data_IF_439550851249
#
_entry.id   IF_439550851249
#
_cell.length_a   1.000
_cell.length_b   1.000
_cell.length_c   1.000
_cell.angle_alpha   90.00
_cell.angle_beta   90.00
_cell.angle_gamma   90.00
#
_symmetry.space_group_name_H-M   'P 1'
#
loop_
_entity.id
_entity.type
_entity.pdbx_description
1 polymer ?
#
# COMPACT_ATOMS: atom_id res chain seq x y z
N UNK A 1 -17.18 -46.36 8.01
CA UNK A 1 -16.22 -46.03 6.51
C UNK A 1 -15.90 -44.33 6.69
N UNK A 2 -14.63 -44.08 6.93
CA UNK A 2 -14.29 -43.10 7.11
C UNK A 2 -13.54 -43.07 5.73
N UNK A 3 -13.60 -41.94 5.37
CA UNK A 3 -12.54 -41.13 3.74
C UNK A 3 -11.61 -40.41 4.53
N UNK A 4 -10.74 -40.75 4.57
CA UNK A 4 -9.18 -39.90 4.68
C UNK A 4 -8.89 -39.19 3.40
N UNK A 5 -8.68 -37.70 3.65
CA UNK A 5 -8.43 -36.92 2.13
C UNK A 5 -6.81 -37.11 2.82
N UNK A 6 -6.35 -37.83 1.63
CA UNK A 6 -4.61 -37.36 2.00
C UNK A 6 -4.43 -36.17 1.05
N UNK A 7 -4.10 -34.89 2.10
CA UNK A 7 -2.51 -34.13 1.52
C UNK A 7 -1.93 -34.62 1.28
N UNK A 8 -1.13 -33.93 -0.30
CA UNK A 8 -0.30 -34.24 -1.10
C UNK A 8 0.79 -33.42 -0.60
N UNK A 9 1.76 -33.93 0.24
CA UNK A 9 2.86 -32.88 0.31
C UNK A 9 3.49 -33.18 -0.80
N UNK A 10 3.65 -31.98 -1.60
CA UNK A 10 4.89 -32.05 -2.44
C UNK A 10 6.22 -31.48 -1.79
N UNK A 11 6.79 -32.68 -1.90
CA UNK A 11 8.92 -32.59 -1.50
C UNK A 11 9.34 -31.37 -1.79
N UNK A 12 9.76 -30.16 -0.93
CA UNK A 12 10.61 -29.53 -1.63
C UNK A 12 11.97 -30.20 -1.83
N UNK A 13 12.21 -29.69 -3.37
CA UNK A 13 13.35 -30.20 -3.67
C UNK A 13 13.94 -28.47 -4.15
N UNK A 14 15.61 -28.26 -3.83
CA UNK A 14 15.86 -27.16 -3.85
C UNK A 14 16.00 -26.51 -5.36
N UNK A 15 14.92 -26.21 -6.00
CA UNK A 15 14.86 -25.20 -7.08
C UNK A 15 15.40 -23.89 -6.73
N UNK A 16 16.06 -22.41 -6.99
CA UNK A 16 15.89 -21.45 -6.50
C UNK A 16 15.27 -20.90 -7.31
N UNK A 17 14.66 -19.31 -6.86
CA UNK A 17 13.69 -18.41 -7.99
C UNK A 17 14.22 -18.34 -9.36
N UNK A 18 13.03 -17.94 -10.16
CA UNK A 18 13.28 -18.25 -11.58
C UNK A 18 14.37 -17.71 -12.04
N UNK A 19 15.28 -17.79 -13.10
CA UNK A 19 16.62 -16.71 -13.69
C UNK A 19 15.74 -16.01 -14.60
N UNK A 20 14.81 -14.74 -14.19
CA UNK A 20 14.43 -13.76 -14.94
C UNK A 20 15.19 -12.93 -15.19
N UNK A 21 15.73 -11.81 -16.23
CA UNK A 21 16.21 -11.14 -16.68
C UNK A 21 16.68 -9.66 -14.79
N UNK A 22 17.97 -9.85 -14.81
CA UNK A 22 18.45 -9.34 -13.70
C UNK A 22 18.08 -7.55 -13.52
N UNK A 23 17.29 -7.25 -14.78
CA UNK A 23 16.76 -5.54 -14.88
C UNK A 23 15.71 -5.91 -15.85
N UNK A 24 14.65 -4.73 -15.66
CA UNK A 24 13.55 -5.06 -16.65
C UNK A 24 14.55 -3.47 -17.68
N UNK A 25 15.04 -2.62 -17.18
CA UNK A 25 15.51 -2.02 -18.28
C UNK A 25 14.65 -0.73 -18.15
N UNK A 26 14.03 -0.63 -17.05
CA UNK A 26 12.68 0.82 -16.54
C UNK A 26 13.47 1.41 -16.03
N UNK A 27 13.21 3.04 -15.88
CA UNK A 27 13.78 4.14 -14.88
C UNK A 27 12.83 4.04 -13.85
N UNK A 28 13.18 3.88 -12.32
CA UNK A 28 11.87 4.11 -11.42
C UNK A 28 11.34 5.79 -11.56
N UNK A 29 9.76 5.63 -10.97
CA UNK A 29 9.45 6.72 -10.97
C UNK A 29 10.01 8.20 -11.01
N UNK A 30 10.46 8.50 -9.66
CA UNK A 30 10.80 9.25 -8.93
C UNK A 30 12.61 10.19 -10.14
N UNK A 31 13.09 9.14 -10.62
CA UNK A 31 14.13 9.18 -11.00
C UNK A 31 13.86 9.48 -12.57
N UNK A 32 12.68 9.05 -13.09
CA UNK A 32 12.32 9.52 -14.52
C UNK A 32 12.24 10.39 -14.83
N UNK A 33 11.45 11.17 -13.87
CA UNK A 33 11.46 12.67 -13.36
C UNK A 33 10.44 13.86 -14.82
N UNK A 34 11.02 14.31 -15.17
CA UNK A 34 10.22 15.07 -16.51
C UNK A 34 10.66 14.07 -17.73
N UNK A 35 10.98 12.76 -17.41
CA UNK A 35 11.29 12.10 -18.83
C UNK A 35 10.18 11.03 -19.09
N UNK A 36 9.77 10.12 -20.19
CA UNK A 36 8.83 9.30 -20.82
C UNK A 36 9.17 8.15 -20.23
N UNK A 37 7.99 7.29 -19.97
CA UNK A 37 7.68 5.68 -20.31
C UNK A 37 6.44 6.11 -21.31
N UNK A 38 6.77 5.40 -22.37
CA UNK A 38 5.60 5.01 -23.08
C UNK A 38 4.64 6.44 -23.82
N UNK A 39 5.36 7.65 -23.50
CA UNK A 39 4.69 8.42 -23.39
C UNK A 39 4.15 9.37 -22.25
N UNK A 40 4.32 8.58 -20.93
CA UNK A 40 3.61 9.04 -19.57
C UNK A 40 4.83 9.58 -18.85
N UNK A 41 4.95 10.83 -18.46
CA UNK A 41 5.91 11.58 -17.51
C UNK A 41 5.60 10.83 -16.25
N UNK A 42 7.25 10.55 -15.42
CA UNK A 42 7.18 10.37 -14.83
C UNK A 42 7.53 10.88 -13.25
N UNK A 43 8.19 10.91 -12.45
CA UNK A 43 8.06 11.86 -11.07
C UNK A 43 6.60 11.14 -10.01
N UNK A 44 6.74 11.59 -8.56
CA UNK A 44 5.68 11.00 -7.68
C UNK A 44 4.65 11.61 -8.43
N UNK A 45 4.88 12.81 -8.33
CA UNK A 45 3.40 14.10 -8.14
C UNK A 45 3.56 14.45 -10.08
N UNK A 46 2.58 15.76 -9.87
CA UNK A 46 2.62 16.47 -11.02
C UNK A 46 3.90 17.00 -12.03
N UNK A 47 3.71 16.93 -12.80
CA UNK A 47 4.59 18.01 -13.53
C UNK A 47 5.86 16.90 -13.75
N UNK A 48 6.38 15.82 -12.67
CA UNK A 48 7.51 15.10 -12.83
C UNK A 48 8.38 15.66 -11.53
N UNK A 49 7.48 15.96 -10.90
CA UNK A 49 7.68 16.21 -9.09
C UNK A 49 7.85 15.09 -8.62
N UNK A 50 9.03 15.41 -7.28
CA UNK A 50 8.89 14.47 -6.36
C UNK A 50 8.35 14.86 -5.09
N UNK A 51 7.99 16.33 -5.24
CA UNK A 51 7.98 16.68 -3.61
C UNK A 51 6.23 16.92 -4.05
N UNK A 52 5.69 16.55 -2.87
CA UNK A 52 4.20 16.96 -2.64
C UNK A 52 4.08 18.53 -3.06
N UNK A 53 2.85 19.26 -3.25
CA UNK A 53 2.66 20.30 -4.61
C UNK A 53 2.01 20.79 -3.06
N UNK A 54 2.56 21.80 -2.21
CA UNK A 54 3.10 22.72 -0.62
C UNK A 54 0.88 22.61 -0.26
N UNK A 55 -0.38 22.85 -1.23
CA UNK A 55 -1.67 22.95 -1.20
C UNK A 55 -1.98 21.37 -0.21
N UNK A 56 -1.49 20.56 -0.97
CA UNK A 56 -1.99 19.30 -0.83
C UNK A 56 -0.98 18.60 0.51
N UNK A 57 0.05 18.72 0.57
CA UNK A 57 1.18 19.12 1.48
C UNK A 57 0.66 19.36 3.32
N UNK A 58 0.00 21.06 2.97
CA UNK A 58 -0.21 21.84 3.99
C UNK A 58 -2.15 20.95 4.54
N UNK A 59 -2.78 20.58 3.26
CA UNK A 59 -3.85 20.04 3.84
C UNK A 59 -3.68 17.99 4.54
N UNK A 60 -2.70 17.77 3.99
CA UNK A 60 -2.28 16.50 4.94
C UNK A 60 -1.56 16.57 6.11
N UNK A 61 -0.90 17.72 6.29
CA UNK A 61 -0.07 18.31 7.68
C UNK A 61 -1.42 18.37 8.89
N UNK A 62 -2.36 19.22 8.23
CA UNK A 62 -3.40 19.73 9.20
C UNK A 62 -3.83 18.14 9.19
N UNK A 63 -4.46 16.97 8.52
CA UNK A 63 -4.88 15.75 8.63
C UNK A 63 -4.44 15.25 9.60
N UNK A 64 -2.73 15.00 9.66
CA UNK A 64 -1.95 14.22 10.12
C UNK A 64 -1.62 14.40 11.92
N UNK A 65 -1.73 16.09 12.02
CA UNK A 65 -2.37 16.88 13.25
C UNK A 65 -3.07 16.51 13.99
N UNK A 66 -4.25 15.92 13.47
CA UNK A 66 -5.82 15.62 13.64
C UNK A 66 -5.88 13.98 13.88
N UNK A 67 -4.98 13.65 13.32
CA UNK A 67 -4.91 12.07 14.34
C UNK A 67 -4.65 12.21 15.59
N UNK A 68 -5.89 11.64 16.53
CA UNK A 68 -6.02 11.36 17.95
C UNK A 68 -6.24 10.15 17.93
N UNK A 69 -5.80 10.02 19.81
CA UNK A 69 -6.56 8.47 20.37
C UNK A 69 -7.92 8.43 19.90
N UNK A 70 -8.88 7.65 19.25
CA UNK A 70 -10.62 7.28 19.74
C UNK A 70 -10.93 6.02 20.34
N UNK A 71 -11.67 6.44 21.27
CA UNK A 71 -12.63 5.09 21.60
C UNK A 71 -13.64 4.42 20.46
N UNK A 72 -13.95 3.28 21.55
CA UNK A 72 -14.77 2.75 20.50
C UNK A 72 -15.68 3.06 19.82
N UNK A 73 -16.62 4.35 20.47
CA UNK A 73 -17.58 4.97 19.67
C UNK A 73 -17.20 5.81 18.68
N UNK A 74 -16.05 6.37 18.38
CA UNK A 74 -15.12 7.22 17.58
C UNK A 74 -14.60 8.68 17.92
N UNK A 75 -14.87 8.81 19.23
CA UNK A 75 -14.59 9.91 20.09
C UNK A 75 -13.47 10.12 20.62
N UNK A 76 -13.01 10.94 20.62
CA UNK A 76 -11.43 11.62 21.40
C UNK A 76 -11.51 11.19 22.67
N UNK A 77 -10.70 10.26 23.56
CA UNK A 77 -10.90 10.00 25.23
C UNK A 77 -9.66 9.03 25.35
N UNK A 78 -9.70 9.24 26.73
CA UNK A 78 -8.19 8.84 27.61
C UNK A 78 -8.57 6.88 27.22
N UNK A 79 -7.31 6.80 26.95
CA UNK A 79 -7.52 4.99 26.79
C UNK A 79 -7.79 4.75 25.02
N UNK A 80 -8.27 5.47 24.23
CA UNK A 80 -8.18 5.78 23.16
C UNK A 80 -7.30 5.24 22.28
N UNK A 81 -7.64 4.71 20.70
CA UNK A 81 -6.62 4.01 19.74
C UNK A 81 -6.73 5.18 18.59
N UNK A 82 -5.13 5.23 17.97
CA UNK A 82 -5.03 5.55 16.99
C UNK A 82 -4.96 3.90 15.78
N UNK A 83 -6.19 3.75 14.84
CA UNK A 83 -6.05 2.41 14.24
C UNK A 83 -5.21 3.06 12.73
N UNK A 84 -3.78 2.40 12.58
CA UNK A 84 -3.53 2.14 11.35
C UNK A 84 -3.90 0.97 10.61
N UNK A 85 -4.21 0.67 9.40
CA UNK A 85 -4.34 -0.55 8.69
C UNK A 85 -3.79 -0.87 7.74
N UNK A 86 -3.92 -1.47 7.32
CA UNK A 86 -2.97 -2.21 5.77
C UNK A 86 -4.22 -2.90 4.96
N UNK A 87 -4.25 -2.29 3.80
CA UNK A 87 -5.22 -3.29 2.79
C UNK A 87 -4.65 -3.57 1.47
N UNK A 88 -4.69 -4.81 1.14
CA UNK A 88 -4.26 -5.36 -0.07
C UNK A 88 -4.30 -6.66 -0.10
N UNK A 89 -3.81 -6.93 -1.06
CA UNK A 89 -3.49 -8.24 -1.61
C UNK A 89 -2.46 -8.93 -0.84
N UNK A 90 -1.84 -10.22 -1.45
CA UNK A 90 -1.51 -11.47 -0.82
C UNK A 90 0.30 -11.22 -0.19
N UNK A 91 0.78 -9.48 -1.18
CA UNK A 91 2.07 -8.99 -0.92
C UNK A 91 2.25 -7.90 -0.07
N UNK A 92 1.17 -7.33 0.14
CA UNK A 92 0.56 -6.61 1.23
C UNK A 92 0.26 -7.17 2.60
N UNK A 93 0.13 -8.54 2.72
CA UNK A 93 -0.39 -8.79 4.12
C UNK A 93 1.02 -9.55 4.33
N UNK A 94 1.96 -10.19 3.65
CA UNK A 94 3.11 -11.00 3.63
C UNK A 94 4.20 -9.44 4.48
N UNK A 95 4.51 -8.39 3.24
CA UNK A 95 5.31 -7.69 3.99
C UNK A 95 4.85 -6.88 4.76
N UNK A 96 3.18 -6.47 5.42
CA UNK A 96 3.04 -6.21 6.58
C UNK A 96 2.97 -6.80 7.93
N UNK A 97 2.56 -7.89 7.61
CA UNK A 97 2.46 -9.02 9.03
C UNK A 97 3.13 -10.36 8.58
N UNK A 98 2.19 -11.48 7.79
CA UNK A 98 2.72 -12.37 7.75
C UNK A 98 1.42 -13.43 6.54
N UNK A 99 2.12 -14.09 6.08
CA UNK A 99 1.29 -14.55 4.75
C UNK A 99 -0.11 -15.42 5.19
N UNK A 100 -0.51 -15.81 6.83
CA UNK A 100 -1.65 -16.40 7.71
C UNK A 100 -2.24 -15.61 8.62
N UNK A 101 -1.59 -14.44 8.53
CA UNK A 101 -2.05 -13.53 9.62
C UNK A 101 -3.29 -13.54 9.95
N UNK A 102 -3.50 -13.45 11.21
CA UNK A 102 -4.85 -13.32 11.58
C UNK A 102 -5.41 -12.47 12.49
N UNK A 103 -4.27 -11.73 12.98
CA UNK A 103 -3.84 -10.13 13.42
C UNK A 103 -2.76 -9.17 14.22
N UNK A 104 -2.47 -10.93 14.96
CA UNK A 104 -1.34 -10.58 16.02
C UNK A 104 -0.27 -11.74 16.34
N UNK A 105 -0.07 -13.01 15.02
CA UNK A 105 1.05 -13.33 14.54
C UNK A 105 2.12 -12.75 13.61
N UNK A 106 2.60 -11.76 13.78
CA UNK A 106 2.97 -11.44 12.70
C UNK A 106 4.97 -11.76 12.38
N UNK A 107 5.49 -11.89 11.17
CA UNK A 107 6.62 -12.21 11.13
C UNK A 107 7.75 -11.10 11.74
N UNK A 108 8.68 -11.15 12.48
CA UNK A 108 9.65 -10.20 13.41
C UNK A 108 10.27 -9.22 12.39
N UNK A 109 10.28 -9.95 10.90
CA UNK A 109 10.71 -9.18 10.02
C UNK A 109 10.06 -8.28 9.39
N UNK A 110 8.17 -8.70 9.32
CA UNK A 110 7.62 -7.71 8.85
C UNK A 110 7.79 -6.32 9.11
N UNK A 111 6.48 -5.48 8.73
CA UNK A 111 6.35 -3.99 9.00
C UNK A 111 5.87 -4.07 10.48
N UNK A 112 4.69 -4.63 11.16
CA UNK A 112 4.34 -5.10 12.06
C UNK A 112 5.23 -5.64 13.11
N UNK A 113 6.01 -6.52 13.11
CA UNK A 113 7.06 -7.45 13.43
C UNK A 113 8.71 -6.47 13.60
N UNK A 114 9.07 -5.47 12.71
CA UNK A 114 10.19 -4.22 13.12
C UNK A 114 9.63 -3.05 13.86
N UNK A 115 8.10 -3.06 13.96
CA UNK A 115 7.77 -1.62 14.84
C UNK A 115 7.38 -2.16 16.09
N UNK A 116 6.58 -3.09 15.99
CA UNK A 116 6.66 -4.02 17.60
C UNK A 116 7.98 -4.26 18.43
N UNK A 117 9.10 -4.30 17.73
CA UNK A 117 10.31 -4.46 18.31
C UNK A 117 11.14 -2.79 18.57
N UNK A 118 10.31 -2.38 17.71
CA UNK A 118 11.43 -0.45 17.73
C UNK A 118 10.72 0.21 18.77
N UNK A 119 11.30 0.56 19.84
CA UNK A 119 11.00 0.99 21.05
C UNK A 119 10.55 2.88 21.15
N UNK A 120 11.00 3.49 19.81
CA UNK A 120 10.65 4.82 19.67
C UNK A 120 9.17 4.87 18.77
N UNK A 121 8.62 3.80 18.22
CA UNK A 121 7.07 3.59 17.70
C UNK A 121 5.96 3.35 19.23
N UNK A 122 4.90 4.41 18.94
CA UNK A 122 4.39 4.63 19.48
C UNK A 122 3.30 3.40 20.15
N UNK A 123 3.62 2.82 21.04
CA UNK A 123 2.98 1.22 21.67
C UNK A 123 1.80 1.56 22.36
N UNK A 124 1.81 2.69 23.12
CA UNK A 124 0.23 3.23 23.97
C UNK A 124 -0.77 3.31 23.21
N UNK A 125 -0.68 4.25 22.25
CA UNK A 125 -2.30 4.59 21.73
C UNK A 125 -2.35 3.76 20.23
N UNK A 126 -1.39 4.48 19.22
CA UNK A 126 -1.22 3.59 18.20
C UNK A 126 -1.77 1.58 18.11
N UNK A 127 -2.43 1.29 17.15
CA UNK A 127 -2.94 0.16 17.25
C UNK A 127 -2.16 0.20 15.94
N UNK A 128 -1.77 -1.03 15.40
CA UNK A 128 -1.40 -1.31 13.74
C UNK A 128 -2.01 -2.87 13.61
N UNK A 129 -2.80 -2.78 12.71
CA UNK A 129 -3.85 -4.05 12.07
C UNK A 129 -3.72 -4.08 10.46
N UNK A 130 -3.15 -5.45 10.35
CA UNK A 130 -3.44 -6.32 9.03
C UNK A 130 -4.52 -6.68 8.76
N UNK A 131 -4.93 -5.83 7.87
CA UNK A 131 -6.19 -5.70 7.04
C UNK A 131 -6.06 -6.65 5.59
N UNK A 132 -5.08 -6.62 4.84
CA UNK A 132 -4.64 -7.36 3.99
C UNK A 132 -4.78 -8.65 3.53
N UNK A 133 -5.46 -9.06 2.75
CA UNK A 133 -5.44 -10.70 2.52
C UNK A 133 -4.79 -11.38 1.37
N UNK A 134 -4.53 -12.50 1.94
CA UNK A 134 -4.10 -13.58 0.56
C UNK A 134 -4.98 -13.48 -0.76
N UNK A 135 -4.63 -13.62 -1.99
CA UNK A 135 -5.67 -13.40 -3.25
C UNK A 135 -6.49 -13.14 -3.13
N UNK A 136 -6.88 -11.34 -2.70
CA UNK A 136 -7.82 -10.46 -2.64
C UNK A 136 -6.92 -9.08 -3.27
N UNK A 137 -6.79 -9.53 -4.69
CA UNK A 137 -6.57 -8.26 -5.53
C UNK A 137 -7.61 -7.08 -5.68
N UNK A 138 -7.04 -6.03 -6.28
CA UNK A 138 -7.68 -4.83 -6.36
C UNK A 138 -8.97 -4.82 -6.51
N UNK A 139 -10.12 -5.86 -7.25
CA UNK A 139 -11.01 -5.99 -7.57
C UNK A 139 -11.74 -6.64 -6.03
N UNK A 140 -11.23 -6.72 -5.27
CA UNK A 140 -12.09 -7.83 -4.54
C UNK A 140 -12.01 -6.27 -3.15
N UNK A 141 -11.51 -5.61 -3.47
CA UNK A 141 -12.13 -4.52 -2.44
C UNK A 141 -12.82 -3.16 -2.94
N UNK A 142 -12.87 -3.00 -4.10
CA UNK A 142 -13.60 -1.70 -5.02
C UNK A 142 -15.18 -1.48 -4.90
N UNK A 143 -15.51 -2.47 -3.78
CA UNK A 143 -16.72 -1.99 -3.88
C UNK A 143 -17.24 -2.07 -2.36
N UNK A 144 -17.72 -0.74 -1.52
CA UNK A 144 -18.61 -1.39 -0.39
C UNK A 144 -19.20 -2.19 0.12
N UNK A 145 -19.56 -3.02 -0.68
CA UNK A 145 -20.03 -4.36 -0.73
C UNK A 145 -19.51 -5.43 -0.41
N UNK A 146 -17.80 -5.25 -0.82
CA UNK A 146 -17.01 -6.45 -0.88
C UNK A 146 -16.77 -7.12 0.94
N UNK A 147 -16.99 -7.92 0.38
CA UNK A 147 -16.72 -9.06 1.93
C UNK A 147 -15.20 -9.06 2.66
N UNK A 148 -14.84 -8.46 1.81
CA UNK A 148 -13.34 -7.90 2.64
C UNK A 148 -13.34 -7.30 3.97
N UNK A 149 -14.38 -6.15 3.67
CA UNK A 149 -14.62 -5.13 4.48
C UNK A 149 -15.17 -5.94 6.16
N UNK A 150 -16.46 -6.98 5.77
CA UNK A 150 -16.88 -7.05 6.58
C UNK A 150 -15.55 -8.16 7.16
N UNK A 151 -14.68 -9.10 6.76
CA UNK A 151 -13.71 -9.30 7.12
C UNK A 151 -12.73 -8.68 8.00
N UNK A 152 -12.15 -7.24 8.09
CA UNK A 152 -11.93 -6.49 8.76
C UNK A 152 -12.60 -6.43 9.86
N UNK A 153 -13.63 -6.10 9.59
CA UNK A 153 -14.33 -5.42 10.75
C UNK A 153 -14.50 -6.60 11.67
N UNK A 154 -14.76 -8.15 11.74
CA UNK A 154 -14.81 -9.10 11.94
C UNK A 154 -14.21 -10.13 12.65
N UNK A 155 -13.18 -10.01 11.86
CA UNK A 155 -11.85 -11.04 12.03
C UNK A 155 -10.47 -10.28 12.39
N UNK A 156 -10.74 -8.42 12.05
CA UNK A 156 -9.24 -7.99 12.36
C UNK A 156 -9.60 -6.93 13.64
N UNK A 157 -10.47 -6.30 13.60
CA UNK A 157 -10.69 -5.12 14.52
C UNK A 157 -11.86 -5.66 15.43
N UNK A 158 -12.54 -6.58 15.13
CA UNK A 158 -13.25 -7.48 16.46
C UNK A 158 -12.79 -7.88 17.75
N UNK A 159 -11.35 -8.99 17.15
CA UNK A 159 -10.87 -9.58 18.15
C UNK A 159 -9.41 -8.97 19.26
N UNK A 160 -9.34 -7.76 18.45
CA UNK A 160 -8.63 -6.91 19.15
C UNK A 160 -9.33 -5.73 20.51
N UNK A 161 -10.58 -5.79 19.90
CA UNK A 161 -11.92 -4.86 20.72
C UNK A 161 -11.46 -3.71 20.17
N UNK A 162 -11.11 -3.39 18.82
CA UNK A 162 -11.44 -2.19 18.14
C UNK A 162 -12.48 -2.25 17.11
N UNK A 163 -12.61 -0.71 16.59
CA UNK A 163 -14.34 -0.53 15.53
C UNK A 163 -13.82 0.56 14.47
N UNK A 164 -14.43 0.02 13.33
CA UNK A 164 -13.84 0.74 12.12
C UNK A 164 -13.88 2.50 12.63
N UNK A 165 -14.47 2.82 13.32
CA UNK A 165 -14.61 4.16 13.77
C UNK A 165 -13.33 4.47 14.59
N UNK A 166 -12.31 4.19 14.72
CA UNK A 166 -10.85 3.98 15.26
C UNK A 166 -9.89 4.25 14.21
N UNK A 167 -10.57 3.55 13.00
CA UNK A 167 -9.60 3.89 12.11
C UNK A 167 -9.01 5.12 11.24
N UNK A 168 -8.21 5.37 11.17
CA UNK A 168 -7.63 7.27 10.87
C UNK A 168 -6.84 7.40 10.06
N UNK A 169 -6.25 5.83 9.47
CA UNK A 169 -4.90 5.76 8.77
C UNK A 169 -5.11 4.55 8.24
N UNK A 170 -5.09 4.60 7.07
CA UNK A 170 -4.40 2.83 5.73
C UNK A 170 -3.50 3.07 4.86
N UNK A 171 -3.04 2.27 4.94
CA UNK A 171 -1.68 1.75 3.80
C UNK A 171 -2.15 0.78 2.95
N UNK A 172 -2.53 1.38 1.65
CA UNK A 172 -2.90 0.62 0.72
C UNK A 172 -1.96 0.18 -0.76
N UNK A 173 -1.64 -1.30 -0.46
CA UNK A 173 -0.70 -1.34 -2.21
C UNK A 173 -1.48 -3.03 -2.88
N UNK A 174 -1.88 -2.65 -3.64
CA UNK A 174 -2.74 -3.21 -4.81
C UNK A 174 -1.88 -3.71 -5.93
N UNK A 175 -2.44 -4.45 -6.76
CA UNK A 175 -2.55 -4.67 -8.38
C UNK A 175 -3.53 -5.85 -8.22
N UNK A 176 -3.98 -5.66 -9.99
CA UNK A 176 -4.81 -6.85 -10.55
C UNK A 176 -4.02 -8.03 -11.19
N UNK A 177 -4.91 -8.75 -10.63
CA UNK A 177 -4.41 -10.70 -10.58
C UNK A 177 -4.73 -10.49 -12.24
N UNK A 178 -3.94 -11.35 -13.06
CA UNK A 178 -3.81 -11.83 -14.79
C UNK A 178 -4.01 -10.59 -15.81
N UNK A 179 -2.93 -9.62 -15.84
CA UNK A 179 -3.33 -8.35 -15.97
C UNK A 179 -2.73 -8.65 -17.83
N UNK A 180 -3.84 -8.16 -18.61
CA UNK A 180 -3.70 -8.44 -20.40
C UNK A 180 -2.29 -7.46 -21.21
N UNK A 181 -3.39 -6.42 -21.03
CA UNK A 181 -2.83 -5.19 -21.32
C UNK A 181 -1.75 -4.21 -21.23
N UNK A 182 -0.26 -3.77 -21.38
CA UNK A 182 -0.17 -2.72 -20.91
C UNK A 182 0.00 -0.97 -21.64
N UNK A 183 0.47 -0.14 -21.48
CA UNK A 183 0.87 0.79 -21.43
C UNK A 183 1.70 0.76 -23.18
N UNK A 184 0.97 1.94 -23.76
CA UNK A 184 0.17 2.87 -23.68
C UNK A 184 -1.30 2.57 -24.16
N UNK A 185 -1.91 1.21 -24.23
CA UNK A 185 -3.17 0.52 -24.46
C UNK A 185 -4.33 1.50 -23.81
N UNK A 186 -5.29 1.85 -24.50
CA UNK A 186 -6.71 2.51 -23.85
C UNK A 186 -7.30 1.68 -23.04
N UNK A 187 -6.98 -0.11 -23.11
CA UNK A 187 -7.35 -0.77 -22.08
C UNK A 187 -6.21 -1.15 -20.71
N UNK A 188 -4.78 -0.53 -20.94
CA UNK A 188 -3.79 -1.15 -20.05
C UNK A 188 -4.49 -1.58 -18.43
N UNK A 189 -3.68 -2.32 -17.71
CA UNK A 189 -3.99 -2.55 -16.51
C UNK A 189 -4.02 -1.19 -15.90
N UNK A 190 -2.91 -0.53 -15.91
CA UNK A 190 -2.67 1.03 -15.09
C UNK A 190 -3.83 1.12 -14.87
N UNK A 191 -4.79 1.75 -15.86
CA UNK A 191 -5.52 2.17 -16.16
C UNK A 191 -7.13 1.55 -14.86
N UNK A 192 -6.96 0.58 -15.54
CA UNK A 192 -8.18 -0.35 -15.06
C UNK A 192 -7.46 -0.27 -13.37
N UNK A 193 -6.07 -0.39 -12.90
CA UNK A 193 -5.76 -0.28 -11.58
C UNK A 193 -6.26 0.79 -10.94
N UNK A 194 -5.68 2.22 -11.83
CA UNK A 194 -6.11 3.66 -10.94
C UNK A 194 -7.82 3.82 -10.52
N UNK A 195 -8.74 2.91 -11.49
CA UNK A 195 -9.89 3.43 -11.44
C UNK A 195 -10.40 2.35 -10.13
N UNK A 196 -9.37 1.15 -9.82
CA UNK A 196 -10.18 0.43 -9.02
C UNK A 196 -9.58 1.01 -7.36
N UNK A 197 -8.71 1.82 -7.51
CA UNK A 197 -7.86 2.27 -6.60
C UNK A 197 -8.46 3.61 -5.95
N UNK A 198 -9.09 4.35 -7.11
CA UNK A 198 -10.39 5.27 -7.32
C UNK A 198 -11.40 4.90 -6.35
N UNK A 199 -12.06 3.85 -6.53
CA UNK A 199 -13.27 3.20 -5.83
C UNK A 199 -12.80 2.59 -4.34
N UNK A 200 -11.70 2.13 -4.27
CA UNK A 200 -10.93 1.74 -2.94
C UNK A 200 -11.37 2.73 -2.16
N UNK A 201 -10.72 3.80 -2.19
CA UNK A 201 -10.63 5.19 -1.81
C UNK A 201 -11.58 5.58 -1.04
N UNK A 202 -13.08 5.65 -1.90
CA UNK A 202 -13.99 5.89 -1.75
C UNK A 202 -14.63 4.66 -0.66
N UNK A 203 -14.66 3.63 -1.09
CA UNK A 203 -15.07 2.80 -0.61
C UNK A 203 -14.24 2.52 1.29
N UNK A 204 -13.17 2.81 1.17
CA UNK A 204 -12.64 3.65 2.91
C UNK A 204 -13.50 4.06 3.50
N UNK A 205 -13.18 5.40 2.94
CA UNK A 205 -14.14 6.43 3.79
C UNK A 205 -15.13 6.31 3.82
N UNK A 206 -16.28 5.04 2.94
CA UNK A 206 -17.37 5.05 3.71
C UNK A 206 -17.64 4.12 4.92
N UNK A 207 -16.29 3.08 4.83
CA UNK A 207 -16.21 2.26 5.90
C UNK A 207 -15.62 3.06 7.23
N UNK A 208 -15.16 4.00 7.19
CA UNK A 208 -13.92 4.19 8.33
C UNK A 208 -14.14 5.91 8.26
N UNK A 209 -15.08 5.92 8.79
CA UNK A 209 -16.28 7.65 9.33
C UNK A 209 -14.97 9.15 9.68
N UNK A 210 -13.59 8.16 10.46
CA UNK A 210 -12.42 8.81 11.14
C UNK A 210 -11.59 9.03 10.19
N UNK A 211 -11.56 8.19 9.24
CA UNK A 211 -10.46 7.98 8.11
C UNK A 211 -10.17 9.17 7.86
N UNK A 212 -8.49 10.00 8.01
CA UNK A 212 -8.19 11.19 7.40
C UNK A 212 -7.07 10.88 6.41
N UNK A 213 -6.50 9.96 6.70
CA UNK A 213 -5.49 9.73 5.34
C UNK A 213 -4.93 8.27 4.61
N UNK A 214 -4.68 8.54 3.48
CA UNK A 214 -4.48 6.72 3.17
C UNK A 214 -3.37 7.17 2.23
N UNK A 215 -2.25 5.99 2.62
CA UNK A 215 -0.83 5.81 1.61
C UNK A 215 -0.99 4.82 0.84
N UNK A 216 -0.90 5.31 -0.57
CA UNK A 216 -0.53 4.34 -1.17
C UNK A 216 0.99 3.90 -2.29
N UNK A 217 1.24 2.65 -1.81
CA UNK A 217 2.61 1.83 -2.80
C UNK A 217 2.70 1.59 -3.93
N UNK A 218 3.46 1.68 -4.38
CA UNK A 218 3.44 0.76 -5.96
C UNK A 218 3.54 -0.86 -5.16
N UNK A 219 3.48 -1.60 -6.86
CA UNK A 219 4.09 -3.32 -6.41
C UNK A 219 5.79 -3.28 -6.20
N UNK A 220 6.37 -3.97 -5.85
CA UNK A 220 7.50 -3.99 -5.80
C UNK A 220 8.12 -4.66 -6.94
N UNK A 221 9.45 -4.67 -7.51
CA UNK A 221 9.81 -5.67 -8.56
C UNK A 221 9.51 -6.51 -8.97
N UNK A 222 9.04 -7.08 -10.21
CA UNK A 222 8.32 -8.57 -10.58
C UNK A 222 8.98 -9.22 -11.73
N UNK A 223 10.56 -8.88 -12.22
CA UNK A 223 10.92 -9.57 -13.11
C UNK A 223 11.17 -10.37 -12.87
N UNK A 224 11.56 -11.09 -11.88
CA UNK A 224 11.56 -12.96 -11.53
C UNK A 224 10.68 -13.62 -11.47
N UNK A 225 9.06 -12.60 -11.96
CA UNK A 225 8.37 -13.67 -11.57
C UNK A 225 7.88 -15.03 -12.74
N UNK A 226 7.53 -15.88 -12.46
CA UNK A 226 7.37 -17.16 -13.20
C UNK A 226 5.92 -17.35 -13.68
N UNK A 227 5.56 -16.61 -12.67
CA UNK A 227 3.72 -16.93 -13.04
C UNK A 227 3.27 -15.72 -13.64
N UNK A 228 1.60 -15.63 -13.98
CA UNK A 228 1.23 -14.32 -14.88
C UNK A 228 0.26 -13.78 -13.86
N UNK A 229 0.82 -13.81 -12.69
CA UNK A 229 -0.17 -12.89 -11.75
C UNK A 229 -0.12 -11.47 -11.47
N UNK A 230 0.99 -11.14 -12.31
CA UNK A 230 1.06 -9.90 -11.86
C UNK A 230 2.48 -8.98 -12.52
N UNK A 231 2.94 -9.94 -13.12
CA UNK A 231 4.87 -9.60 -14.10
C UNK A 231 4.78 -8.22 -14.21
N UNK A 232 6.41 -8.22 -15.01
CA UNK A 232 6.45 -7.02 -15.82
C UNK A 232 5.77 -7.31 -16.61
N UNK A 233 5.78 -5.74 -17.07
CA UNK A 233 5.78 -4.43 -16.88
C UNK A 233 4.59 -4.18 -15.92
N UNK A 234 3.11 -4.82 -15.76
CA UNK A 234 2.77 -4.62 -14.93
C UNK A 234 2.93 -3.54 -13.36
N UNK A 235 3.69 -4.45 -12.53
CA UNK A 235 4.45 -3.92 -11.02
C UNK A 235 5.02 -2.69 -11.60
N UNK A 236 6.01 -3.00 -12.59
CA UNK A 236 6.31 -0.80 -12.89
C UNK A 236 5.01 0.24 -13.13
N UNK A 237 4.21 -0.46 -13.66
CA UNK A 237 2.81 -0.03 -14.08
C UNK A 237 1.83 0.44 -13.25
N UNK A 238 2.38 -0.11 -12.02
CA UNK A 238 1.41 0.07 -10.94
C UNK A 238 1.46 1.42 -9.79
N UNK A 239 3.00 1.89 -9.95
CA UNK A 239 3.40 3.29 -9.71
C UNK A 239 2.74 4.17 -10.43
N UNK A 240 2.45 4.25 -11.77
CA UNK A 240 2.05 5.10 -12.54
C UNK A 240 0.20 4.82 -12.30
N UNK A 241 -0.36 4.04 -11.97
CA UNK A 241 -2.03 3.96 -11.48
C UNK A 241 -1.69 5.01 -10.43
N UNK A 242 -0.67 4.63 -9.20
CA UNK A 242 -0.63 5.55 -7.40
C UNK A 242 -0.65 6.74 -8.24
N UNK A 243 1.02 7.39 -9.10
CA UNK A 243 0.66 8.85 -9.39
C UNK A 243 -0.22 9.49 -10.02
N UNK A 244 -1.36 8.29 -10.82
CA UNK A 244 -2.47 9.06 -11.19
C UNK A 244 -3.98 9.55 -10.59
N UNK A 245 -3.78 8.58 -9.50
CA UNK A 245 -4.47 8.52 -8.32
C UNK A 245 -4.74 9.77 -7.76
N UNK A 246 -3.22 9.97 -7.29
CA UNK A 246 -2.62 10.97 -6.32
C UNK A 246 -2.92 12.27 -7.13
N UNK A 247 -2.29 12.05 -7.82
CA UNK A 247 -2.82 13.73 -9.10
C UNK A 247 -4.14 13.70 -9.65
N UNK A 248 -4.74 13.28 -9.46
CA UNK A 248 -6.78 13.26 -10.16
C UNK A 248 -6.75 14.27 -8.69
N UNK A 249 -6.29 13.39 -6.95
CA UNK A 249 -7.08 14.44 -6.15
C UNK A 249 -6.40 15.46 -6.02
N UNK A 250 -5.09 15.77 -6.09
CA UNK A 250 -4.20 17.30 -6.17
C UNK A 250 -5.29 17.94 -7.20
N UNK A 251 -5.66 17.59 -7.98
CA UNK A 251 -6.09 18.28 -9.03
C UNK A 251 -7.33 18.86 -9.26
N UNK A 252 -8.44 17.49 -8.72
CA UNK A 252 -9.75 18.00 -7.95
C UNK A 252 -9.56 19.09 -7.18
N UNK A 253 -8.71 19.12 -6.31
CA UNK A 253 -8.35 19.82 -5.07
C UNK A 253 -8.66 21.31 -5.49
N UNK A 254 -7.58 21.66 -6.43
CA UNK A 254 -7.19 22.70 -7.10
C UNK A 254 -8.48 23.20 -8.30
N UNK A 255 -8.76 22.45 -8.66
CA UNK A 255 -10.87 22.86 -9.73
C UNK A 255 -11.98 22.83 -8.98
N UNK A 256 -11.32 23.44 -7.70
CA UNK A 256 -12.96 23.44 -6.81
C UNK A 256 -13.42 22.16 -6.62
N UNK A 257 -12.93 21.45 -6.94
CA UNK A 257 -13.97 20.18 -6.22
C UNK A 257 -13.92 19.77 -7.35
N UNK A 258 -14.21 19.88 -8.50
CA UNK A 258 -14.56 19.58 -9.87
C UNK A 258 -13.74 17.74 -10.37
N UNK A 259 -14.33 17.07 -11.07
CA UNK A 259 -13.64 15.98 -11.01
C UNK A 259 -12.55 15.74 -12.26
N UNK A 260 -11.41 15.87 -12.57
CA UNK A 260 -10.82 15.99 -13.68
C UNK A 260 -10.45 15.04 -14.11
N UNK A 261 -10.57 13.68 -13.28
CA UNK A 261 -10.14 12.43 -13.93
C UNK A 261 -10.98 11.61 -13.40
N UNK A 262 -11.75 10.94 -14.51
CA UNK A 262 -13.34 10.58 -14.65
C UNK A 262 -12.56 8.81 -14.41
N UNK A 263 -11.45 7.85 -14.80
CA UNK A 263 -11.03 6.97 -13.93
C UNK A 263 -11.39 6.74 -12.82
N UNK A 264 -10.22 7.60 -11.99
CA UNK A 264 -10.12 7.90 -10.83
C UNK A 264 -11.68 8.32 -9.97
N UNK A 265 -12.04 8.91 -10.58
CA UNK A 265 -13.40 9.29 -9.67
C UNK A 265 -13.37 10.48 -8.79
N UNK A 266 -14.35 10.53 -8.11
CA UNK A 266 -14.64 11.61 -7.37
C UNK A 266 -13.74 11.34 -5.90
N UNK A 267 -12.53 12.26 -5.48
CA UNK A 267 -11.50 11.86 -4.67
C UNK A 267 -11.56 13.65 -4.19
N UNK A 268 -12.32 13.90 -3.83
CA UNK A 268 -12.70 15.32 -3.12
C UNK A 268 -11.84 14.69 -1.52
N UNK A 269 -11.25 15.62 -1.09
CA UNK A 269 -10.49 15.11 0.37
C UNK A 269 -11.75 15.52 1.51
N UNK A 270 -13.04 16.17 1.47
CA UNK A 270 -13.68 16.90 2.21
C UNK A 270 -14.68 15.81 1.93
N UNK A 271 -15.40 15.13 1.18
CA UNK A 271 -16.65 14.09 1.09
C UNK A 271 -16.28 13.30 0.25
N UNK A 272 -15.67 13.28 -0.76
CA UNK A 272 -15.69 11.73 -1.84
C UNK A 272 -14.60 10.72 -0.94
N UNK A 273 -13.55 11.17 -0.67
CA UNK A 273 -12.28 10.23 0.04
C UNK A 273 -11.47 10.62 0.90
N UNK A 274 -10.50 10.30 1.43
CA UNK A 274 -9.88 10.68 2.67
C UNK A 274 -8.51 11.83 1.74
N UNK A 275 -7.72 12.13 2.44
CA UNK A 275 -6.45 12.77 2.11
C UNK A 275 -5.39 11.61 1.16
N UNK A 276 -5.14 11.39 0.10
CA UNK A 276 -4.15 10.31 -0.55
C UNK A 276 -2.80 10.85 -0.78
N UNK A 277 -1.58 10.35 0.16
CA UNK A 277 -0.72 10.26 -0.39
C UNK A 277 0.36 9.05 -0.69
N UNK A 278 1.46 9.33 -0.99
CA UNK A 278 2.58 8.09 -1.47
C UNK A 278 2.91 8.01 0.09
N UNK A 279 2.94 6.42 0.38
CA UNK A 279 3.63 5.53 0.91
C UNK A 279 5.00 5.91 0.91
N UNK A 280 5.75 4.68 1.07
CA UNK A 280 7.19 4.45 0.51
C UNK A 280 6.98 3.82 -0.81
N UNK A 281 7.78 4.47 -2.36
CA UNK A 281 7.89 3.86 -3.39
C UNK A 281 8.57 2.90 -3.35
N UNK A 282 8.14 1.64 -3.64
CA UNK A 282 8.40 0.50 -3.38
C UNK A 282 9.42 0.02 -5.20
N UNK A 283 9.45 -0.11 -5.49
CA UNK A 283 9.62 -0.43 -6.93
C UNK A 283 11.05 0.38 -7.26
N UNK A 284 12.39 -0.42 -7.92
CA UNK A 284 13.47 -0.28 -8.16
C UNK A 284 13.85 -1.37 -9.45
N UNK A 285 14.56 -1.05 -10.49
CA UNK A 285 14.73 -1.99 -11.95
C UNK A 285 15.71 -3.09 -11.24
N UNK A 286 15.14 -4.11 -10.45
CA UNK A 286 16.21 -5.54 -10.30
C UNK A 286 17.49 -5.42 -9.40
N UNK A 287 18.72 -5.27 -10.22
CA UNK A 287 19.53 -5.06 -9.29
C UNK A 287 20.53 -3.55 -9.61
N UNK A 288 19.61 -3.00 -10.46
CA UNK A 288 20.07 -1.65 -10.66
C UNK A 288 19.38 -0.93 -9.37
N UNK A 289 20.35 0.19 -8.89
CA UNK A 289 20.28 0.71 -7.52
C UNK A 289 19.80 1.83 -7.48
N UNK A 290 18.57 1.73 -6.91
CA UNK A 290 17.55 3.14 -7.44
C UNK A 290 18.79 4.03 -6.25
N UNK A 291 18.46 5.19 -7.53
CA UNK A 291 19.21 6.71 -7.16
C UNK A 291 18.13 7.09 -5.88
N UNK A 292 19.41 7.71 -4.96
CA UNK A 292 18.47 8.45 -3.76
C UNK A 292 18.58 7.13 -2.38
N UNK A 293 18.44 5.87 -2.71
CA UNK A 293 17.96 5.16 -1.36
C UNK A 293 18.98 3.82 -1.81
N UNK A 294 19.79 3.07 -2.75
CA UNK A 294 20.20 2.16 -3.32
C UNK A 294 19.62 1.10 -3.25
N UNK A 295 18.09 0.97 -3.15
CA UNK A 295 17.11 0.16 -3.51
C UNK A 295 17.60 -0.75 -4.40
N UNK A 296 17.54 -2.36 -3.88
CA UNK A 296 17.81 -2.93 -5.29
C UNK A 296 17.11 -4.32 -4.79
N UNK A 297 16.36 -5.07 -5.79
CA UNK A 297 15.44 -6.44 -5.84
C UNK A 297 16.52 -7.35 -6.76
N UNK A 298 16.92 -8.17 -5.61
CA UNK A 298 17.89 -9.60 -6.07
C UNK A 298 16.23 -10.54 -6.03
N UNK A 299 16.43 -11.92 -7.08
CA UNK A 299 16.06 -13.03 -7.01
C UNK A 299 15.73 -13.78 -5.46
N UNK A 300 16.71 -13.65 -4.60
CA UNK A 300 16.41 -14.06 -3.17
C UNK A 300 15.50 -13.28 -2.56
N UNK A 301 14.80 -11.80 -2.85
CA UNK A 301 13.81 -10.94 -1.88
C UNK A 301 12.45 -12.03 -2.14
N UNK A 302 12.64 -13.02 -3.18
CA UNK A 302 11.08 -13.55 -3.80
C UNK A 302 11.20 -15.16 -3.74
N UNK A 303 10.23 -15.90 -3.10
CA UNK A 303 9.92 -17.29 -3.52
C UNK A 303 9.92 -17.84 -4.90
N UNK A 304 9.82 -18.76 -4.85
CA UNK A 304 10.11 -19.96 -6.36
C UNK A 304 8.84 -18.84 -6.99
N UNK A 305 7.76 -18.63 -6.73
CA UNK A 305 6.95 -18.11 -8.11
C UNK A 305 7.72 -16.52 -8.70
N UNK A 306 8.34 -15.81 -8.05
CA UNK A 306 9.01 -14.60 -8.56
C UNK A 306 8.07 -13.48 -8.09
N UNK A 307 7.34 -13.38 -7.67
CA UNK A 307 5.95 -12.92 -7.56
C UNK A 307 5.56 -12.57 -6.20
N UNK A 308 5.89 -13.27 -4.91
CA UNK A 308 5.83 -12.84 -3.40
C UNK A 308 7.07 -12.72 -2.95
N UNK A 309 7.30 -12.10 -2.07
CA UNK A 309 8.24 -11.72 -1.32
C UNK A 309 8.56 -13.05 -0.27
N UNK A 310 9.93 -12.96 -0.38
CA UNK A 310 10.65 -13.78 0.51
C UNK A 310 10.72 -13.36 1.33
N UNK A 311 11.31 -13.94 2.98
CA UNK A 311 11.80 -13.28 3.95
C UNK A 311 12.64 -11.51 3.86
N UNK A 312 13.69 -12.04 2.98
CA UNK A 312 14.49 -10.64 2.75
C UNK A 312 13.60 -9.59 2.32
N UNK A 313 13.03 -10.14 1.01
CA UNK A 313 11.52 -9.19 0.61
C UNK A 313 11.07 -8.48 1.35
N UNK A 314 10.17 -9.24 2.59
CA UNK A 314 9.37 -8.88 2.63
C UNK A 314 9.92 -7.63 4.33
N UNK A 315 11.23 -8.06 4.52
CA UNK A 315 12.23 -7.44 5.47
C UNK A 315 12.39 -6.20 5.25
N UNK A 316 12.60 -5.78 3.36
CA UNK A 316 13.01 -4.76 3.00
C UNK A 316 12.19 -3.98 2.72
N UNK A 317 10.88 -4.19 2.57
CA UNK A 317 9.34 -3.70 2.92
C UNK A 317 9.21 -2.75 3.99
N UNK A 318 9.09 -4.12 4.96
CA UNK A 318 8.79 -3.69 6.47
C UNK A 318 9.63 -2.68 6.72
N UNK A 319 11.03 -2.26 6.66
CA UNK A 319 11.90 -1.56 6.72
C UNK A 319 11.65 0.11 5.97
N UNK A 320 11.31 -0.07 5.01
CA UNK A 320 11.00 1.02 4.39
C UNK A 320 9.51 2.10 4.95
N UNK A 321 8.91 0.86 4.92
CA UNK A 321 7.62 1.56 5.68
C UNK A 321 7.99 2.22 7.14
N UNK A 322 8.51 1.18 8.37
CA UNK A 322 9.15 1.66 9.12
C UNK A 322 10.01 2.97 9.19
N UNK A 323 10.84 3.40 8.35
CA UNK A 323 11.45 4.39 8.13
C UNK A 323 10.43 5.49 7.79
N UNK A 324 9.20 5.45 6.79
CA UNK A 324 8.45 5.78 6.17
C UNK A 324 8.03 6.35 7.23
N UNK A 325 7.29 5.79 8.24
CA UNK A 325 6.01 6.53 9.19
C UNK A 325 7.24 6.93 10.25
N UNK A 326 8.49 6.72 10.47
CA UNK A 326 8.58 7.29 11.49
C UNK A 326 9.21 8.76 11.22
N UNK A 327 10.14 9.11 9.72
CA UNK A 327 9.73 10.29 9.41
C UNK A 327 9.20 11.35 8.35
N UNK A 328 8.83 10.46 7.85
CA UNK A 328 7.59 11.44 7.27
C UNK A 328 7.00 12.67 7.99
N UNK A 329 6.78 14.05 7.13
CA UNK A 329 5.64 14.47 8.14
C UNK A 329 4.75 14.68 8.01
N UNK A 330 3.80 14.11 7.69
CA UNK A 330 2.48 13.22 7.66
C UNK A 330 2.60 12.54 9.16
N UNK A 331 3.25 11.52 9.59
CA UNK A 331 2.83 10.35 10.40
C UNK A 331 3.73 10.73 11.56
N UNK A 332 5.20 11.47 11.78
CA UNK A 332 6.17 11.58 12.69
C UNK A 332 4.75 11.75 14.13
N UNK A 333 4.17 12.57 14.09
CA UNK A 333 3.30 13.08 15.42
C UNK A 333 2.50 12.22 15.49
N UNK A 334 2.16 11.37 15.23
CA UNK A 334 1.20 9.79 16.18
C UNK A 334 1.88 8.69 15.77
N UNK A 335 3.17 8.54 14.79
CA UNK A 335 3.70 7.16 15.00
C UNK A 335 4.76 7.09 15.86
N UNK A 336 5.48 7.91 16.34
CA UNK A 336 6.87 8.12 17.11
C UNK A 336 6.21 8.67 18.25
N UNK A 337 6.80 7.91 19.58
CA UNK A 337 6.39 8.92 20.82
C UNK A 337 7.18 10.44 21.15
N UNK A 338 6.63 10.94 21.24
CA UNK A 338 6.95 12.59 21.23
C UNK A 338 7.58 13.05 20.15
N UNK A 339 7.04 12.21 19.32
CA UNK A 339 6.75 13.00 17.88
C UNK A 339 6.36 14.17 17.40
N UNK A 340 6.57 14.82 16.79
CA UNK A 340 6.30 16.08 16.46
C UNK A 340 5.85 15.90 14.72
N UNK A 341 4.40 17.04 14.25
CA UNK A 341 4.27 17.40 13.02
C UNK A 341 5.10 18.69 12.78
N UNK A 342 5.23 18.82 10.97
CA UNK A 342 5.25 20.29 11.09
C UNK A 342 4.93 21.26 11.53
#
# INVERSE_FOLDING_TARGET
>A
MLFGLAVAIAGCGNKGPGTGPTTAGRVPLPELGIGTYRGFVGGLYPAGGNVEPTAHATAGQSRAQAVVPLDTSGTPGTGGKVVLLSLGMSNTTQEFCSGSSTTTNCSSWSFMGQAAADASVNHTTLAIVNGARGGQDAQAWDATTDANYDTVRLNRLGPLGLTERQVQIVWVKQADAGPQDSLPSAQSDAYQLESRLGNIARALRSHYPNLKIIFFSSRIYAGYATTTLNPEPFAYESGFAVKWLIQAQIEQMSNSGTVTDPRAGDLNYNTGAAWLAWGPYLWADGMTPRQGDGLVWQSADFVQDGTHPSQSGQQKVGTMLLTFFKTSPFTKCWFVNGGTCP
#
